data_IF_595104099804
#
_entry.id   IF_595104099804
#
_cell.length_a   1.000
_cell.length_b   1.000
_cell.length_c   1.000
_cell.angle_alpha   90.00
_cell.angle_beta   90.00
_cell.angle_gamma   90.00
#
_symmetry.space_group_name_H-M   'P 1'
#
loop_
_entity.id
_entity.type
_entity.pdbx_description
1 polymer ?
#
# COMPACT_ATOMS: atom_id res chain seq x y z
N UNK A 1 29.55 -4.29 27.31
CA UNK A 1 29.59 -5.61 26.68
C UNK A 1 28.27 -5.85 26.33
N UNK A 2 27.55 -4.27 25.50
CA UNK A 2 26.49 -3.96 24.85
C UNK A 2 26.23 -3.95 23.36
N UNK A 3 27.44 -4.19 22.28
CA UNK A 3 27.08 -3.78 21.18
C UNK A 3 27.23 -4.54 20.19
N UNK A 4 26.42 -6.20 20.63
CA UNK A 4 26.72 -7.15 20.04
C UNK A 4 24.95 -7.85 19.59
N UNK A 5 24.38 -7.33 20.27
CA UNK A 5 22.78 -7.77 20.36
C UNK A 5 22.28 -6.87 19.09
N UNK A 6 22.47 -5.59 19.27
CA UNK A 6 21.92 -4.54 18.28
C UNK A 6 21.99 -4.70 16.79
N UNK A 7 23.48 -5.65 16.38
CA UNK A 7 23.66 -5.74 15.02
C UNK A 7 23.10 -7.18 14.60
N UNK A 8 22.73 -8.19 15.41
CA UNK A 8 22.29 -9.05 15.31
C UNK A 8 20.78 -9.49 15.10
N UNK A 9 20.14 -8.26 15.48
CA UNK A 9 18.45 -8.12 15.81
C UNK A 9 18.23 -7.25 14.38
N UNK A 10 19.17 -6.20 14.63
CA UNK A 10 18.77 -5.38 12.89
C UNK A 10 18.87 -5.89 11.48
N UNK A 11 19.89 -7.02 11.48
CA UNK A 11 20.05 -8.03 10.48
C UNK A 11 18.61 -9.04 10.30
N UNK A 12 18.03 -9.48 11.31
CA UNK A 12 16.97 -9.99 11.36
C UNK A 12 15.44 -9.49 10.96
N UNK A 13 15.25 -7.69 11.62
CA UNK A 13 14.52 -7.05 11.11
C UNK A 13 14.22 -6.81 9.39
N UNK A 14 15.44 -6.49 9.03
CA UNK A 14 15.95 -6.62 7.63
C UNK A 14 14.63 -7.63 6.31
N UNK A 15 14.74 -8.88 7.14
CA UNK A 15 13.90 -9.81 6.05
C UNK A 15 12.62 -9.79 6.23
N UNK A 16 11.62 -8.91 7.11
CA UNK A 16 10.69 -9.03 7.37
C UNK A 16 9.95 -8.39 6.39
N UNK A 17 8.31 -8.72 6.42
CA UNK A 17 7.64 -8.49 4.95
C UNK A 17 7.96 -7.09 4.22
N UNK A 18 7.93 -6.15 5.54
CA UNK A 18 7.26 -4.49 5.53
C UNK A 18 9.01 -3.90 4.92
N UNK A 19 9.94 -4.62 5.43
CA UNK A 19 11.45 -4.20 5.22
C UNK A 19 12.68 -4.60 4.00
N UNK A 20 11.31 -5.87 3.79
CA UNK A 20 12.21 -6.67 2.58
C UNK A 20 12.30 -6.24 1.25
N UNK A 21 11.47 -5.68 0.65
CA UNK A 21 11.88 -4.69 -1.12
C UNK A 21 12.10 -3.35 -0.89
N UNK A 22 12.13 -2.64 0.32
CA UNK A 22 12.43 -1.16 0.50
C UNK A 22 14.24 -1.30 0.70
N UNK A 23 14.64 -1.95 1.55
CA UNK A 23 15.80 -1.85 1.45
C UNK A 23 16.92 -2.07 0.11
N UNK A 24 16.25 -2.84 -1.06
CA UNK A 24 16.49 -3.49 -2.72
C UNK A 24 16.19 -2.69 -3.64
N UNK A 25 15.34 -1.70 -3.77
CA UNK A 25 14.79 -0.86 -4.69
C UNK A 25 14.82 0.46 -4.52
N UNK A 26 15.42 1.48 -3.15
CA UNK A 26 15.36 2.40 -2.75
C UNK A 26 14.96 3.62 -3.71
N UNK A 27 15.70 3.91 -4.79
CA UNK A 27 15.83 5.07 -5.40
C UNK A 27 14.47 4.75 -6.76
N UNK A 28 14.18 3.65 -7.10
CA UNK A 28 13.39 3.00 -7.81
C UNK A 28 11.91 3.61 -7.44
N UNK A 29 12.06 2.96 -6.19
CA UNK A 29 9.96 3.31 -5.43
C UNK A 29 10.21 4.92 -5.43
N UNK A 30 10.39 5.44 -4.55
CA UNK A 30 10.40 7.15 -4.66
C UNK A 30 10.16 8.11 -5.62
N UNK A 31 10.46 7.66 -6.83
CA UNK A 31 9.91 8.27 -8.20
C UNK A 31 9.22 7.19 -8.75
N UNK A 32 8.60 6.16 -8.62
CA UNK A 32 7.88 5.68 -8.93
C UNK A 32 6.22 6.02 -7.94
N UNK A 33 6.72 6.57 -6.67
CA UNK A 33 5.54 6.77 -5.84
C UNK A 33 4.83 8.05 -6.37
N UNK A 34 5.35 9.12 -6.41
CA UNK A 34 4.70 10.80 -7.38
C UNK A 34 4.31 10.71 -8.56
N UNK A 35 4.94 9.75 -9.36
CA UNK A 35 4.32 9.73 -10.92
C UNK A 35 2.96 8.60 -10.93
N UNK A 36 2.88 7.88 -10.12
CA UNK A 36 1.84 6.86 -9.88
C UNK A 36 0.87 7.66 -9.02
N UNK A 37 1.03 8.51 -8.23
CA UNK A 37 0.07 9.25 -6.92
C UNK A 37 -0.67 9.89 -8.35
N UNK A 38 0.29 11.01 -8.76
CA UNK A 38 -0.26 11.59 -9.84
C UNK A 38 -1.33 11.67 -11.07
N UNK A 39 -0.91 9.90 -11.46
CA UNK A 39 -1.84 9.06 -12.83
C UNK A 39 -3.36 8.63 -11.78
N UNK A 40 -3.24 8.28 -10.55
CA UNK A 40 -4.53 8.19 -9.58
C UNK A 40 -5.45 9.37 -9.67
N UNK A 41 -4.33 10.51 -9.28
CA UNK A 41 -5.46 11.74 -9.49
C UNK A 41 -6.32 11.95 -10.47
N UNK A 42 -5.49 11.62 -11.81
CA UNK A 42 -5.38 11.86 -13.31
C UNK A 42 -7.07 10.94 -13.38
N UNK A 43 -6.93 9.56 -12.92
CA UNK A 43 -7.94 8.89 -13.40
C UNK A 43 -9.39 8.56 -12.50
N UNK A 44 -9.09 9.51 -11.29
CA UNK A 44 -10.11 9.27 -10.79
C UNK A 44 -11.01 10.87 -11.17
N UNK A 45 -10.38 12.15 -10.94
CA UNK A 45 -10.93 12.70 -12.46
C UNK A 45 -12.05 12.62 -13.75
N UNK A 46 -10.85 11.83 -14.57
CA UNK A 46 -11.48 10.95 -15.90
C UNK A 46 -13.14 10.07 -15.23
N UNK A 47 -12.64 9.49 -14.25
CA UNK A 47 -14.15 8.97 -13.35
C UNK A 47 -15.33 9.49 -13.15
N UNK A 48 -14.71 10.27 -12.62
CA UNK A 48 -15.93 11.57 -11.85
C UNK A 48 -16.79 12.37 -13.62
N UNK A 49 -15.49 12.64 -14.13
CA UNK A 49 -16.42 13.11 -15.59
C UNK A 49 -17.21 11.88 -16.06
N UNK A 50 -17.01 10.25 -16.41
CA UNK A 50 -17.70 9.87 -16.88
C UNK A 50 -19.18 9.37 -15.91
N UNK A 51 -19.05 9.64 -14.47
CA UNK A 51 -20.40 9.76 -13.83
C UNK A 51 -21.25 10.84 -13.94
N UNK A 52 -20.80 12.07 -14.58
CA UNK A 52 -21.67 13.27 -15.06
C UNK A 52 -22.10 12.75 -16.53
N UNK A 53 -21.36 12.37 -17.50
CA UNK A 53 -22.32 11.52 -18.92
C UNK A 53 -23.26 10.79 -18.79
N UNK A 54 -23.27 9.99 -17.65
CA UNK A 54 -24.20 9.12 -17.50
C UNK A 54 -25.56 9.07 -17.60
N UNK A 55 -26.19 8.08 -18.40
CA UNK A 55 -27.21 8.77 -18.29
C UNK A 55 -28.71 7.31 -18.04
N UNK A 56 -28.07 6.56 -17.16
CA UNK A 56 -28.65 5.70 -16.07
C UNK A 56 -29.31 6.02 -14.80
N UNK A 57 -28.15 6.74 -14.08
CA UNK A 57 -27.87 7.04 -12.97
C UNK A 57 -28.72 8.37 -13.05
N UNK A 58 -29.28 8.70 -11.59
CA UNK A 58 -30.18 10.03 -11.21
C UNK A 58 -29.16 10.69 -10.86
N UNK A 59 -29.53 12.70 -10.75
CA UNK A 59 -28.30 13.00 -9.85
C UNK A 59 -27.84 12.86 -8.43
N UNK A 60 -28.69 12.25 -7.79
CA UNK A 60 -28.73 12.19 -6.12
C UNK A 60 -27.68 11.09 -6.48
N UNK A 61 -27.98 9.98 -7.04
CA UNK A 61 -27.06 8.80 -7.06
C UNK A 61 -25.77 9.29 -7.72
N UNK A 62 -25.58 10.14 -8.23
CA UNK A 62 -24.14 10.61 -9.33
C UNK A 62 -23.17 11.20 -8.38
N UNK A 63 -23.86 12.48 -7.66
CA UNK A 63 -23.40 13.22 -6.38
C UNK A 63 -22.57 12.31 -5.14
N UNK A 64 -23.47 11.50 -4.94
CA UNK A 64 -23.30 10.34 -3.49
C UNK A 64 -21.57 9.98 -4.57
N UNK A 65 -22.12 9.19 -6.16
CA UNK A 65 -20.78 8.61 -6.21
C UNK A 65 -19.50 9.57 -6.85
N UNK A 66 -19.74 10.59 -7.01
CA UNK A 66 -18.58 11.33 -6.76
C UNK A 66 -17.96 11.57 -5.20
N UNK A 67 -18.98 11.92 -4.17
CA UNK A 67 -18.19 11.86 -2.60
C UNK A 67 -17.30 11.04 -2.78
N UNK A 68 -18.12 9.96 -2.79
CA UNK A 68 -17.35 8.63 -3.07
C UNK A 68 -15.77 8.25 -3.53
N UNK A 69 -15.86 8.82 -4.60
CA UNK A 69 -14.44 8.42 -5.24
C UNK A 69 -13.39 9.50 -5.12
N UNK A 70 -14.12 10.93 -4.47
CA UNK A 70 -13.41 12.23 -3.94
C UNK A 70 -12.93 11.48 -2.90
N UNK A 71 -13.68 10.69 -2.34
CA UNK A 71 -13.25 10.29 -0.66
C UNK A 71 -12.39 8.68 -0.12
N UNK A 72 -12.03 8.75 -1.99
CA UNK A 72 -11.22 7.36 -1.54
C UNK A 72 -9.90 7.69 -1.51
N UNK A 73 -9.11 7.23 -0.40
CA UNK A 73 -8.08 7.52 -0.24
C UNK A 73 -6.61 6.42 -1.06
N UNK A 74 -5.56 7.13 -1.06
CA UNK A 74 -4.53 6.71 -2.39
C UNK A 74 -3.34 5.82 -1.37
N UNK A 75 -3.17 4.83 -1.26
CA UNK A 75 -1.69 4.31 -0.65
C UNK A 75 -1.14 3.66 -1.86
N UNK A 76 -0.01 4.13 -2.18
CA UNK A 76 1.20 4.02 -2.75
C UNK A 76 2.32 3.86 -2.74
N UNK A 77 3.05 2.67 -3.42
CA UNK A 77 4.35 2.25 -2.91
C UNK A 77 4.17 1.59 -1.85
N UNK A 78 4.50 2.34 -0.39
CA UNK A 78 4.83 1.76 0.78
C UNK A 78 4.01 3.19 1.82
N UNK A 79 3.53 2.59 3.39
CA UNK A 79 3.41 3.62 4.52
C UNK A 79 4.29 4.52 4.80
N UNK A 80 3.95 5.56 4.51
CA UNK A 80 4.61 6.92 5.35
C UNK A 80 5.86 7.02 6.23
N UNK A 81 5.47 6.07 7.24
CA UNK A 81 6.26 6.03 8.47
C UNK A 81 7.64 5.24 7.81
N UNK A 82 7.56 4.01 7.17
CA UNK A 82 8.80 3.38 6.23
C UNK A 82 9.98 4.11 6.52
N UNK A 83 9.35 5.33 5.47
CA UNK A 83 11.01 6.05 4.79
C UNK A 83 10.96 7.10 5.89
N UNK A 84 12.67 7.34 6.28
CA UNK A 84 12.86 8.95 6.16
C UNK A 84 13.62 8.90 5.77
N UNK A 85 13.34 10.19 5.09
CA UNK A 85 14.46 11.00 3.63
C UNK A 85 15.18 9.88 2.84
N UNK A 86 14.34 9.03 2.32
CA UNK A 86 14.41 8.25 1.40
C UNK A 86 15.06 6.81 1.65
N UNK A 87 15.35 6.43 3.08
CA UNK A 87 16.08 5.32 3.87
C UNK A 87 14.82 4.98 4.90
N UNK A 88 15.50 3.85 5.06
CA UNK A 88 14.63 2.92 6.14
C UNK A 88 14.42 3.76 7.07
N UNK A 89 13.38 3.80 7.54
CA UNK A 89 12.94 4.71 9.03
C UNK A 89 13.25 3.40 10.23
N UNK A 90 14.32 3.35 10.89
CA UNK A 90 14.68 1.88 11.31
C UNK A 90 14.17 1.70 12.98
N UNK A 91 14.08 3.24 13.38
CA UNK A 91 13.03 3.49 14.53
C UNK A 91 11.54 3.20 14.43
N UNK A 92 11.23 3.50 13.17
CA UNK A 92 9.38 3.13 13.13
C UNK A 92 9.26 1.08 12.70
N UNK A 93 10.67 0.95 11.90
CA UNK A 93 10.29 -0.85 12.19
C UNK A 93 10.92 -1.71 13.18
N UNK A 94 11.70 -0.75 14.16
CA UNK A 94 12.01 -0.88 15.77
C UNK A 94 10.21 -1.20 16.48
N UNK A 95 9.94 0.22 16.21
CA UNK A 95 8.77 -0.21 16.91
C UNK A 95 7.61 -1.09 16.60
N UNK A 96 7.39 -1.08 15.56
CA UNK A 96 6.39 -1.62 14.38
C UNK A 96 6.73 -3.16 14.82
N UNK A 97 8.07 -3.89 14.43
CA UNK A 97 8.33 -5.52 14.95
C UNK A 97 9.12 -5.34 16.44
N UNK A 98 9.23 -4.43 17.35
CA UNK A 98 9.72 -4.27 18.60
C UNK A 98 9.21 -5.69 19.67
N UNK A 99 8.34 -5.81 19.26
CA UNK A 99 7.42 -7.64 20.37
C UNK A 99 7.80 -8.98 19.79
N UNK A 100 8.10 -8.47 18.15
CA UNK A 100 8.49 -10.10 17.75
C UNK A 100 10.01 -9.90 18.04
N UNK A 101 9.89 -11.20 18.40
CA UNK A 101 11.33 -12.48 18.73
C UNK A 101 11.72 -13.49 17.95
N UNK A 102 12.73 -13.15 16.87
CA UNK A 102 13.23 -14.10 15.98
C UNK A 102 14.69 -14.25 16.33
N UNK A 103 14.58 -15.80 16.36
CA UNK A 103 15.70 -16.89 16.72
C UNK A 103 16.31 -18.23 16.00
N UNK A 104 17.42 -17.70 15.52
CA UNK A 104 18.04 -18.60 14.20
C UNK A 104 18.00 -20.04 14.60
N UNK A 105 17.61 -20.93 13.90
CA UNK A 105 17.41 -22.19 13.60
C UNK A 105 15.87 -22.45 14.45
N UNK A 106 14.96 -21.78 14.61
CA UNK A 106 13.88 -21.49 15.57
C UNK A 106 12.29 -21.55 14.74
N UNK A 107 12.26 -22.00 13.35
CA UNK A 107 11.60 -21.85 12.42
C UNK A 107 10.13 -21.70 13.13
N UNK A 108 9.60 -22.65 13.79
CA UNK A 108 8.02 -22.98 13.95
C UNK A 108 8.20 -21.96 15.27
N UNK A 109 8.75 -21.83 16.06
CA UNK A 109 8.98 -20.57 17.07
C UNK A 109 8.72 -19.24 16.55
N UNK A 110 9.26 -18.76 15.21
CA UNK A 110 9.70 -18.23 15.10
C UNK A 110 8.02 -17.53 14.06
N UNK A 111 7.67 -18.53 13.34
CA UNK A 111 6.58 -18.49 13.03
C UNK A 111 4.95 -17.99 13.70
N UNK A 112 5.49 -18.78 14.63
CA UNK A 112 4.35 -18.89 16.02
C UNK A 112 4.03 -17.18 16.32
N UNK A 113 5.01 -17.05 16.70
CA UNK A 113 5.85 -15.36 17.28
C UNK A 113 4.87 -14.35 16.56
N UNK A 114 4.94 -14.45 15.35
CA UNK A 114 4.61 -13.46 13.92
C UNK A 114 2.92 -13.71 14.10
N UNK A 115 2.56 -14.45 13.70
CA UNK A 115 1.23 -14.76 14.03
C UNK A 115 0.40 -14.38 15.31
N UNK A 116 0.99 -14.40 16.83
CA UNK A 116 0.31 -14.39 17.75
C UNK A 116 0.92 -13.03 17.59
N UNK A 117 1.30 -11.78 17.32
CA UNK A 117 1.68 -10.57 17.32
C UNK A 117 0.55 -9.90 16.42
N UNK A 118 0.30 -10.75 15.08
CA UNK A 118 -0.70 -10.22 14.38
C UNK A 118 -1.95 -10.08 15.20
N UNK A 119 -2.19 -10.96 15.77
CA UNK A 119 -3.45 -11.06 16.45
C UNK A 119 -3.29 -10.24 17.28
N UNK A 120 -2.43 -9.96 18.03
CA UNK A 120 -2.50 -8.87 19.28
C UNK A 120 -2.59 -7.60 18.60
N UNK A 121 -2.00 -7.42 17.59
CA UNK A 121 -2.49 -6.13 16.62
C UNK A 121 -3.53 -5.79 15.95
N UNK A 122 -4.13 -7.29 15.99
CA UNK A 122 -5.69 -6.82 15.84
C UNK A 122 -6.45 -6.62 16.67
N UNK A 123 -6.44 -7.20 17.93
CA UNK A 123 -7.39 -7.36 19.08
C UNK A 123 -6.81 -5.59 20.01
N UNK A 124 -5.75 -4.83 19.61
CA UNK A 124 -5.59 -3.86 20.12
C UNK A 124 -6.21 -2.60 19.22
N UNK A 125 -6.64 -2.98 18.37
CA UNK A 125 -7.37 -2.03 17.35
C UNK A 125 -8.96 -1.81 17.34
N UNK A 126 -9.32 -3.18 18.70
CA UNK A 126 -10.80 -3.22 18.75
C UNK A 126 -11.39 -1.84 19.64
N UNK A 127 -12.09 -1.08 19.48
CA UNK A 127 -12.66 -0.34 19.98
C UNK A 127 -11.73 0.97 19.95
N UNK A 128 -11.20 1.09 18.79
CA UNK A 128 -10.32 2.28 18.34
C UNK A 128 -10.87 2.55 17.22
N UNK A 129 -10.30 3.90 17.20
CA UNK A 129 -11.00 4.52 15.75
C UNK A 129 -10.52 4.07 14.32
N UNK A 130 -11.02 3.86 13.10
CA UNK A 130 -10.33 3.05 12.08
C UNK A 130 -9.53 4.49 11.60
N UNK A 131 -7.96 3.52 11.19
CA UNK A 131 -7.30 4.18 10.22
C UNK A 131 -7.30 4.22 9.11
N UNK A 132 -7.55 4.94 8.19
CA UNK A 132 -7.71 5.13 6.57
C UNK A 132 -6.75 5.04 6.30
N UNK A 133 -5.36 5.48 6.70
CA UNK A 133 -3.83 5.26 6.12
C UNK A 133 -3.06 3.83 6.14
N UNK A 134 -3.91 2.93 6.81
CA UNK A 134 -3.59 1.70 7.58
C UNK A 134 -3.39 0.72 5.78
N UNK A 135 -2.53 0.11 5.85
CA UNK A 135 -2.51 -0.62 4.87
C UNK A 135 -2.82 -2.31 4.77
N UNK A 136 -3.46 -2.62 3.64
CA UNK A 136 -3.83 -3.88 4.00
C UNK A 136 -3.43 -5.22 3.65
N UNK A 137 -1.64 -4.94 3.19
CA UNK A 137 -0.97 -5.66 2.69
C UNK A 137 0.24 -4.98 2.72
N UNK A 138 1.64 -5.24 2.53
CA UNK A 138 3.23 -5.42 2.77
C UNK A 138 3.44 -4.56 1.53
N UNK A 139 4.37 -4.01 1.08
CA UNK A 139 4.91 -3.35 -0.13
C UNK A 139 5.59 -4.04 -1.02
N UNK A 140 5.84 -5.38 -0.59
CA UNK A 140 6.29 -6.23 -1.56
C UNK A 140 5.52 -7.32 -2.49
N UNK A 141 3.93 -6.93 -2.25
CA UNK A 141 3.45 -7.87 -3.03
C UNK A 141 2.82 -7.40 -4.36
N UNK A 142 3.58 -8.28 -4.95
CA UNK A 142 2.83 -7.74 -6.76
C UNK A 142 1.65 -7.95 -7.04
N UNK A 143 0.58 -7.09 -6.87
CA UNK A 143 -0.91 -6.96 -7.13
C UNK A 143 -1.03 -5.68 -6.23
N UNK A 144 -2.72 -5.46 -6.90
CA UNK A 144 -3.18 -3.95 -6.44
C UNK A 144 -4.50 -4.82 -5.34
N UNK A 145 -5.32 -3.50 -4.73
CA UNK A 145 -6.25 -3.78 -4.12
C UNK A 145 -7.39 -2.56 -3.94
N UNK A 146 -8.69 -2.70 -4.26
CA UNK A 146 -9.43 -2.18 -3.24
C UNK A 146 -9.98 -2.49 -1.82
N UNK A 147 -10.02 -1.53 -0.82
CA UNK A 147 -10.13 -2.02 0.06
C UNK A 147 -12.24 -1.28 0.65
N UNK A 148 -13.18 -1.83 0.42
CA UNK A 148 -14.28 -1.76 0.74
C UNK A 148 -14.52 -0.94 1.94
N UNK A 149 -13.90 -1.00 3.04
CA UNK A 149 -13.85 -0.68 4.34
C UNK A 149 -13.32 0.54 4.93
N UNK A 150 -12.59 0.74 3.80
CA UNK A 150 -11.74 2.15 4.28
C UNK A 150 -12.36 3.14 3.33
N UNK A 151 -12.67 2.69 1.55
CA UNK A 151 -12.45 3.10 0.52
C UNK A 151 -11.29 3.68 0.40
N UNK A 152 -9.84 2.76 0.05
CA UNK A 152 -9.20 3.38 -0.52
C UNK A 152 -8.60 1.61 -1.74
N UNK A 153 -7.52 2.76 -2.38
CA UNK A 153 -7.03 1.88 -3.50
C UNK A 153 -5.64 1.82 -2.78
N UNK A 154 -4.81 0.64 -3.38
CA UNK A 154 -3.61 0.12 -2.58
C UNK A 154 -2.55 -0.21 -3.53
N UNK A 155 -1.63 0.46 -3.77
CA UNK A 155 -0.57 -0.02 -5.05
C UNK A 155 0.98 -0.50 -4.40
N UNK A 156 0.81 -1.22 -3.97
CA UNK A 156 2.51 -1.49 -3.24
C UNK A 156 3.22 -1.41 -4.22
N UNK A 157 4.90 -1.18 -3.26
CA UNK A 157 6.11 -0.72 -4.12
C UNK A 157 6.17 -2.31 -5.32
N UNK A 158 5.93 -3.42 -5.24
CA UNK A 158 6.42 -4.51 -5.69
C UNK A 158 5.46 -5.04 -6.60
N UNK A 159 4.50 -4.06 -6.97
CA UNK A 159 3.24 -3.89 -8.46
C UNK A 159 4.15 -3.24 -9.34
N UNK A 160 4.80 -1.81 -8.75
CA UNK A 160 5.55 -0.93 -9.23
C UNK A 160 6.73 -1.24 -9.96
N UNK A 161 6.85 -2.17 -11.29
CA UNK A 161 7.89 -2.67 -11.99
C UNK A 161 7.54 -3.12 -13.19
N UNK A 162 8.56 -3.37 -14.34
CA UNK A 162 8.09 -3.37 -15.31
C UNK A 162 7.48 -5.53 -15.14
N UNK A 163 5.90 -5.70 -16.48
CA UNK A 163 5.73 -4.63 -17.30
C UNK A 163 4.65 -4.07 -17.22
N UNK A 164 4.59 -4.18 -15.85
CA UNK A 164 3.10 -2.82 -15.53
C UNK A 164 3.42 -1.63 -15.10
N UNK A 165 5.11 -1.06 -14.78
CA UNK A 165 4.84 0.27 -14.84
C UNK A 165 6.82 0.35 -14.96
N UNK A 166 7.12 1.14 -16.24
CA UNK A 166 8.03 1.74 -16.70
C UNK A 166 8.70 3.21 -15.81
N UNK A 167 9.49 3.35 -15.23
CA UNK A 167 10.00 4.23 -14.60
C UNK A 167 10.96 5.16 -16.01
N UNK A 168 11.04 6.50 -15.61
CA UNK A 168 12.01 7.43 -16.50
C UNK A 168 11.26 7.30 -17.96
N UNK A 169 12.06 6.68 -18.99
CA UNK A 169 11.81 7.23 -20.24
C UNK A 169 11.11 6.43 -20.89
N UNK A 170 10.49 5.35 -20.36
CA UNK A 170 8.62 5.04 -20.74
C UNK A 170 7.45 6.05 -21.41
N UNK A 171 7.17 5.49 -22.23
CA UNK A 171 6.11 5.83 -22.95
C UNK A 171 4.84 6.21 -21.89
N UNK A 172 4.40 7.37 -21.76
CA UNK A 172 3.22 7.51 -21.24
C UNK A 172 2.24 6.40 -21.99
N UNK A 173 2.02 6.35 -23.03
CA UNK A 173 0.27 5.37 -23.34
C UNK A 173 0.92 3.89 -23.07
N UNK A 174 2.09 3.43 -23.01
CA UNK A 174 2.39 2.08 -21.98
C UNK A 174 2.02 1.99 -20.24
N UNK A 175 2.36 3.22 -19.70
CA UNK A 175 2.05 3.14 -18.63
C UNK A 175 0.78 3.02 -18.06
N UNK A 176 -0.16 4.27 -19.05
CA UNK A 176 -1.84 3.93 -18.77
C UNK A 176 -2.04 2.89 -19.69
N UNK A 177 -1.43 2.02 -20.77
CA UNK A 177 -2.03 1.11 -21.26
C UNK A 177 -2.13 0.10 -19.96
N UNK A 178 -0.91 0.26 -19.08
CA UNK A 178 -0.88 -1.06 -17.97
C UNK A 178 -1.03 -0.77 -17.12
N UNK A 179 0.01 -0.23 -15.94
CA UNK A 179 -0.38 0.07 -14.68
C UNK A 179 -1.94 1.46 -14.55
N UNK A 180 -2.16 1.91 -15.71
CA UNK A 180 -3.53 2.82 -15.63
C UNK A 180 -4.62 2.04 -15.66
N UNK A 181 -4.47 1.08 -16.24
CA UNK A 181 -6.07 0.24 -16.50
C UNK A 181 -6.04 -0.36 -14.87
N UNK A 182 -5.09 -0.76 -14.27
CA UNK A 182 -5.17 -1.24 -12.99
C UNK A 182 -5.76 -0.66 -12.14
N UNK A 183 -5.23 0.96 -12.09
CA UNK A 183 -5.90 1.68 -11.20
C UNK A 183 -7.36 2.01 -11.41
N UNK A 184 -7.30 2.06 -12.79
CA UNK A 184 -9.07 2.19 -13.33
C UNK A 184 -9.82 1.05 -12.65
N UNK A 185 -9.41 -0.32 -12.79
CA UNK A 185 -9.76 -1.68 -12.14
C UNK A 185 -10.04 -1.47 -10.70
N UNK A 186 -8.78 -0.87 -9.90
CA UNK A 186 -9.44 -0.41 -8.34
C UNK A 186 -10.21 0.19 -8.41
N UNK A 187 -10.06 1.88 -8.93
CA UNK A 187 -11.71 2.51 -8.53
C UNK A 187 -12.33 2.41 -8.92
N UNK A 188 -13.01 0.89 -9.88
CA UNK A 188 -14.19 0.39 -10.13
C UNK A 188 -14.43 -0.63 -9.08
N UNK A 189 -13.92 -0.97 -8.37
CA UNK A 189 -14.07 -2.17 -7.62
C UNK A 189 -15.01 -1.15 -6.23
N UNK A 190 -15.01 0.62 -6.51
CA UNK A 190 -15.35 1.06 -5.79
C UNK A 190 -16.85 1.13 -6.02
N UNK A 191 -17.17 0.69 -6.92
CA UNK A 191 -18.34 0.61 -7.72
C UNK A 191 -19.02 -0.34 -7.83
N UNK A 192 -18.56 -1.75 -7.70
CA UNK A 192 -19.08 -3.06 -8.22
C UNK A 192 -20.21 -3.25 -7.32
N UNK A 193 -20.71 -4.52 -7.29
CA UNK A 193 -21.60 -5.56 -5.93
C UNK A 193 -21.23 -5.82 -4.86
N UNK A 194 -20.09 -5.61 -5.07
CA UNK A 194 -19.34 -5.89 -3.43
C UNK A 194 -18.74 -4.62 -2.79
N UNK A 195 -18.37 -3.28 -3.69
CA UNK A 195 -17.78 -2.03 -3.13
C UNK A 195 -18.30 -1.11 -2.56
N UNK A 196 -19.53 -1.33 -2.41
CA UNK A 196 -20.89 -0.69 -1.35
C UNK A 196 -21.67 0.15 -1.95
#
# INVERSE_FOLDING_TARGET
MFCSSFGHRHRQLADLPMALRVQHQRPILVVADTSVEEMVVFLKESFSELLEENTWMDNVTKERAKEKVDGMMNLVAYPDWLLSAGEPNETALEEYYGRVVVRDGRHYENVRNFLTENVIQDLERMGKGVDRHRWITTPSVVNAFYAPTLNSIVFPAGFLQPPFYMLGDGLAALNYGAIGMVIGHEITHGFDDIGG
#
